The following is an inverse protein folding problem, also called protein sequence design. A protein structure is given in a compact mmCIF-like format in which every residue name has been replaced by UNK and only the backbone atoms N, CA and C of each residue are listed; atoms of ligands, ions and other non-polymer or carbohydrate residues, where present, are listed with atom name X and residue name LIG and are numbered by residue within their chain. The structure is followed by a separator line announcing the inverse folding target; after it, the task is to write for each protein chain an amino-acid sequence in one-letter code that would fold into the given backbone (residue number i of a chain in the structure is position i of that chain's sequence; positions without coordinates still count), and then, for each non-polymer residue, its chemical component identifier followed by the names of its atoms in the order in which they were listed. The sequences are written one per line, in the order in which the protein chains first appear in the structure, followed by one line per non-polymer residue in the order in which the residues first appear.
data_IF_847950837892
#
_entry.id   IF_847950837892
#
_cell.length_a   1.000
_cell.length_b   1.000
_cell.length_c   1.000
_cell.angle_alpha   90.00
_cell.angle_beta   90.00
_cell.angle_gamma   90.00
#
_symmetry.space_group_name_H-M   'P 1'
#
loop_
_entity.id
_entity.type
_entity.pdbx_description
1 polymer ?
#
# COMPACT_ATOMS: atom_id res chain seq x y z
N UNK A 1 -3.46 -13.59 17.06
CA UNK A 1 -2.68 -13.01 15.83
C UNK A 1 -3.14 -14.07 14.51
N UNK A 2 -3.28 -15.41 14.53
CA UNK A 2 -3.48 -16.47 13.38
C UNK A 2 -4.74 -16.09 12.58
N UNK A 3 -6.13 -15.64 13.65
CA UNK A 3 -7.42 -15.72 12.29
C UNK A 3 -6.87 -14.26 11.83
N UNK A 4 -6.21 -12.67 11.70
CA UNK A 4 -6.34 -11.85 11.79
C UNK A 4 -5.02 -11.65 10.01
N UNK A 5 -4.27 -12.67 9.75
CA UNK A 5 -3.50 -12.88 8.60
C UNK A 5 -4.52 -13.02 7.60
N UNK A 6 -5.25 -13.77 7.42
CA UNK A 6 -5.99 -14.17 6.17
C UNK A 6 -6.93 -13.61 5.61
N UNK A 7 -6.58 -11.83 6.56
CA UNK A 7 -8.03 -11.61 5.78
C UNK A 7 -6.99 -9.93 4.63
N UNK A 8 -5.96 -10.39 4.18
CA UNK A 8 -5.11 -9.59 2.56
C UNK A 8 -6.14 -10.19 1.77
N UNK A 9 -7.21 -9.28 1.99
CA UNK A 9 -7.77 -9.67 0.12
C UNK A 9 -6.91 -8.97 -0.82
N UNK A 10 -6.66 -10.60 -1.92
CA UNK A 10 -6.70 -10.02 -3.48
C UNK A 10 -7.41 -9.31 -3.63
N UNK A 11 -6.92 -8.18 -5.02
CA UNK A 11 -7.92 -7.54 -5.45
C UNK A 11 -8.91 -8.40 -6.25
N UNK A 12 -10.10 -8.07 -6.24
CA UNK A 12 -11.09 -8.72 -7.18
C UNK A 12 -11.19 -7.85 -8.47
N UNK A 13 -9.61 -8.69 -9.69
CA UNK A 13 -9.52 -7.98 -10.83
C UNK A 13 -8.15 -7.62 -11.02
N UNK A 14 -7.60 -7.95 -10.63
CA UNK A 14 -5.87 -8.12 -10.94
C UNK A 14 -4.96 -9.22 -10.69
N UNK A 15 -5.71 -9.97 -10.64
CA UNK A 15 -4.90 -11.59 -11.18
C UNK A 15 -4.39 -11.51 -12.76
N UNK A 16 -3.49 -11.12 -12.76
CA UNK A 16 -2.23 -11.63 -13.78
C UNK A 16 -2.29 -13.43 -14.12
N UNK A 17 -3.65 -13.80 -13.50
CA UNK A 17 -3.54 -15.26 -13.94
C UNK A 17 -3.84 -15.17 -15.12
N UNK A 18 -3.26 -16.06 -16.10
CA UNK A 18 -3.73 -16.50 -17.57
C UNK A 18 -3.98 -15.54 -18.59
N UNK A 19 -2.75 -14.63 -18.40
CA UNK A 19 -2.54 -14.40 -20.47
C UNK A 19 -3.63 -13.82 -20.83
N UNK A 20 -4.59 -13.70 -20.82
CA UNK A 20 -6.12 -13.86 -21.49
C UNK A 20 -7.31 -12.61 -21.22
N UNK A 21 -7.53 -11.71 -21.22
CA UNK A 21 -8.47 -10.37 -21.79
C UNK A 21 -9.11 -11.44 -22.57
N UNK A 22 -10.07 -12.40 -22.38
CA UNK A 22 -11.42 -12.61 -23.22
C UNK A 22 -12.39 -11.14 -23.70
N UNK A 23 -12.12 -11.22 -24.63
CA UNK A 23 -13.00 -9.80 -25.25
C UNK A 23 -14.52 -10.53 -25.78
N UNK A 24 -15.45 -9.75 -24.65
CA UNK A 24 -16.71 -10.53 -25.31
C UNK A 24 -16.96 -10.17 -26.58
N UNK A 25 -16.98 -11.05 -27.14
CA UNK A 25 -17.75 -11.26 -28.81
C UNK A 25 -19.35 -11.99 -28.51
N UNK A 26 -20.32 -10.31 -28.59
CA UNK A 26 -21.45 -10.87 -28.95
C UNK A 26 -21.96 -11.93 -30.11
N UNK A 27 -22.37 -13.32 -29.64
CA UNK A 27 -23.42 -13.78 -30.51
C UNK A 27 -24.27 -14.06 -29.62
N UNK A 28 -25.53 -13.74 -30.60
CA UNK A 28 -27.16 -13.90 -30.14
C UNK A 28 -27.74 -15.21 -31.23
N UNK A 29 -27.83 -16.21 -29.87
CA UNK A 29 -29.21 -17.02 -30.45
C UNK A 29 -29.72 -17.76 -29.42
N UNK A 30 -30.70 -18.20 -29.53
CA UNK A 30 -32.07 -18.62 -28.24
C UNK A 30 -32.13 -19.86 -28.33
N UNK A 31 -31.99 -20.39 -27.23
CA UNK A 31 -32.88 -21.59 -26.88
C UNK A 31 -33.15 -21.83 -25.75
N UNK A 32 -35.10 -22.07 -25.58
CA UNK A 32 -35.52 -22.91 -24.77
C UNK A 32 -35.64 -22.62 -23.52
N UNK A 33 -36.69 -21.78 -22.60
CA UNK A 33 -37.02 -22.38 -21.06
C UNK A 33 -38.01 -23.50 -21.09
N UNK A 34 -37.91 -24.47 -20.78
CA UNK A 34 -38.84 -25.74 -19.57
C UNK A 34 -38.02 -25.82 -18.78
N UNK A 35 -38.61 -25.49 -17.32
CA UNK A 35 -39.95 -25.48 -16.69
C UNK A 35 -39.88 -26.03 -15.48
N UNK A 36 -40.46 -25.75 -14.73
CA UNK A 36 -41.28 -26.02 -13.21
C UNK A 36 -40.24 -25.30 -11.76
N UNK A 37 -40.76 -24.53 -11.17
CA UNK A 37 -40.47 -24.48 -9.56
C UNK A 37 -41.67 -25.69 -9.23
N UNK A 38 -41.94 -25.95 -8.11
CA UNK A 38 -41.67 -25.21 -6.66
C UNK A 38 -41.09 -26.65 -5.44
N UNK A 39 -40.33 -26.14 -4.38
CA UNK A 39 -40.19 -27.22 -3.21
C UNK A 39 -39.71 -26.04 -2.14
N UNK A 40 -41.08 -25.88 -1.10
CA UNK A 40 -40.55 -25.06 0.09
C UNK A 40 -40.42 -26.34 1.04
N UNK A 41 -39.92 -26.35 1.83
CA UNK A 41 -39.65 -26.37 3.78
C UNK A 41 -38.94 -25.74 4.54
N UNK A 42 -39.11 -25.01 5.54
CA UNK A 42 -39.00 -25.03 7.14
C UNK A 42 -37.89 -26.02 7.74
N UNK A 43 -36.98 -25.28 8.80
CA UNK A 43 -36.75 -26.08 9.46
C UNK A 43 -36.10 -24.90 11.08
N UNK A 44 -36.83 -24.59 11.68
CA UNK A 44 -36.34 -24.21 12.98
C UNK A 44 -35.66 -25.41 14.10
N UNK A 45 -34.52 -24.51 14.60
CA UNK A 45 -33.81 -25.67 15.57
C UNK A 45 -33.00 -24.62 16.93
N UNK A 46 -33.60 -24.08 17.97
CA UNK A 46 -33.42 -24.29 19.15
C UNK A 46 -32.74 -25.03 19.84
N UNK A 47 -31.40 -24.46 20.19
CA UNK A 47 -30.80 -25.62 21.55
C UNK A 47 -29.86 -24.63 21.94
N UNK A 48 -30.23 -23.78 23.34
CA UNK A 48 -30.01 -24.38 24.70
C UNK A 48 -29.00 -25.51 24.87
N UNK A 49 -28.56 -24.57 25.69
CA UNK A 49 -27.71 -25.09 27.41
C UNK A 49 -27.19 -26.25 27.53
N UNK A 50 -26.38 -26.77 28.64
CA UNK A 50 -26.38 -26.72 29.92
C UNK A 50 -24.61 -25.68 30.29
N UNK A 51 -25.32 -24.97 31.22
CA UNK A 51 -24.14 -24.54 33.13
C UNK A 51 -24.03 -26.11 33.56
N UNK A 52 -22.67 -26.35 33.75
CA UNK A 52 -22.15 -27.07 34.71
C UNK A 52 -22.16 -26.39 35.84
N UNK A 53 -22.40 -26.37 37.27
CA UNK A 53 -22.44 -25.82 38.56
C UNK A 53 -21.39 -27.05 39.13
N UNK A 54 -20.62 -26.99 39.59
CA UNK A 54 -19.82 -27.94 41.08
C UNK A 54 -19.57 -26.80 42.10
N UNK A 55 -20.46 -27.13 43.14
CA UNK A 55 -20.11 -27.01 44.53
C UNK A 55 -19.21 -28.27 45.19
N UNK A 56 -18.25 -27.48 45.91
CA UNK A 56 -17.87 -28.45 46.85
C UNK A 56 -17.36 -27.91 48.14
N UNK A 57 -18.46 -28.42 48.86
CA UNK A 57 -17.83 -28.37 50.45
C UNK A 57 -16.90 -29.10 51.18
N UNK A 58 -16.08 -28.74 51.97
CA UNK A 58 -15.33 -29.41 52.41
C UNK A 58 -13.97 -29.23 53.63
N UNK A 59 -14.80 -28.93 55.02
CA UNK A 59 -13.73 -29.74 55.86
C UNK A 59 -13.05 -28.59 56.30
N UNK A 60 -12.98 -27.81 57.35
CA UNK A 60 -12.19 -26.82 58.26
C UNK A 60 -11.32 -27.86 59.64
N UNK A 61 -10.03 -27.65 59.53
CA UNK A 61 -9.21 -28.78 60.70
C UNK A 61 -8.53 -27.32 60.72
N UNK A 62 -8.18 -27.02 62.32
CA UNK A 62 -7.74 -25.86 62.94
C UNK A 62 -6.39 -25.99 62.85
N UNK A 63 -5.54 -25.07 62.25
CA UNK A 63 -4.13 -24.76 62.35
C UNK A 63 -3.77 -23.46 63.19
N UNK A 64 -3.54 -23.59 64.55
CA UNK A 64 -2.77 -22.75 65.05
C UNK A 64 -2.28 -21.15 64.52
N UNK A 65 -2.35 -20.22 65.47
CA UNK A 65 -2.40 -18.81 64.61
C UNK A 65 -0.66 -18.80 64.26
N UNK A 66 -0.21 -18.93 63.21
CA UNK A 66 0.65 -18.30 62.38
C UNK A 66 1.56 -16.45 63.19
N UNK A 67 2.42 -16.67 63.18
CA UNK A 67 2.98 -15.30 63.66
C UNK A 67 3.16 -14.64 62.24
N UNK A 68 2.73 -13.10 62.38
CA UNK A 68 2.28 -12.68 61.44
C UNK A 68 3.42 -12.48 60.37
N UNK A 69 3.50 -12.00 59.38
CA UNK A 69 5.17 -11.90 58.94
C UNK A 69 5.34 -10.36 58.99
N UNK A 70 6.60 -9.95 58.99
CA UNK A 70 7.16 -9.32 59.03
C UNK A 70 6.77 -8.23 57.95
N UNK A 71 5.99 -6.67 57.97
CA UNK A 71 6.12 -6.19 56.56
C UNK A 71 7.29 -6.19 56.07
N UNK A 72 7.35 -6.69 54.54
CA UNK A 72 8.37 -6.94 53.65
C UNK A 72 8.74 -5.21 53.50
N UNK A 73 10.45 -5.06 52.85
CA UNK A 73 11.31 -4.07 52.97
C UNK A 73 9.99 -2.68 51.71
N UNK A 74 9.78 -1.76 51.89
CA UNK A 74 9.02 -1.05 51.09
C UNK A 74 9.30 -1.06 49.85
N UNK A 75 8.72 -0.83 49.07
CA UNK A 75 9.18 -0.87 47.30
C UNK A 75 10.46 -0.17 46.89
N UNK A 76 11.47 -0.36 46.65
CA UNK A 76 12.33 0.83 46.18
C UNK A 76 11.85 1.64 45.50
N UNK A 77 12.13 2.83 45.65
CA UNK A 77 11.53 4.30 44.68
C UNK A 77 12.11 3.62 42.82
N UNK A 78 10.84 3.43 42.45
CA UNK A 78 11.37 3.26 40.92
C UNK A 78 12.19 4.46 40.19
N UNK A 79 12.92 4.53 39.85
CA UNK A 79 13.26 5.67 38.96
C UNK A 79 12.17 6.13 37.89
N UNK A 80 11.68 7.15 37.70
CA UNK A 80 10.51 7.86 36.37
C UNK A 80 11.22 6.94 35.49
N UNK A 81 10.14 6.91 34.96
CA UNK A 81 10.00 6.41 33.02
C UNK A 81 10.75 7.55 32.38
N UNK A 82 12.04 7.51 31.94
CA UNK A 82 12.01 8.40 31.15
C UNK A 82 11.95 7.98 29.15
N UNK A 83 11.03 8.25 28.87
CA UNK A 83 10.40 8.16 27.50
C UNK A 83 11.36 8.45 26.75
N UNK A 84 12.08 9.86 26.79
CA UNK A 84 13.50 10.17 25.63
C UNK A 84 14.35 8.79 25.36
N UNK A 85 14.79 8.84 27.09
CA UNK A 85 16.00 7.46 27.05
C UNK A 85 15.37 6.52 26.22
N UNK A 86 14.23 5.83 26.52
CA UNK A 86 13.56 4.49 26.23
C UNK A 86 13.23 4.38 24.88
N UNK A 87 12.80 5.63 23.89
CA UNK A 87 13.43 6.09 22.33
C UNK A 87 14.58 6.11 21.77
N UNK A 88 15.33 6.42 22.35
CA UNK A 88 17.11 6.71 21.96
C UNK A 88 17.18 5.12 22.51
N UNK A 89 16.57 4.27 22.67
CA UNK A 89 17.94 2.85 22.62
C UNK A 89 18.10 2.11 21.45
N UNK A 90 19.00 2.08 21.16
CA UNK A 90 19.43 0.77 19.52
C UNK A 90 20.03 -0.44 19.83
N UNK A 91 20.27 -1.36 19.35
CA UNK A 91 21.19 -2.00 19.03
C UNK A 91 22.70 -1.87 18.57
N UNK A 92 23.76 -2.74 19.18
CA UNK A 92 25.09 -2.62 18.93
C UNK A 92 24.98 -3.01 17.30
N UNK A 93 25.85 -3.12 17.04
CA UNK A 93 26.25 -3.54 15.53
C UNK A 93 25.49 -5.41 15.90
N UNK A 94 24.75 -6.06 14.44
CA UNK A 94 24.34 -7.12 14.60
C UNK A 94 24.51 -7.82 13.18
N UNK A 95 25.45 -8.93 13.74
CA UNK A 95 25.75 -9.80 12.41
C UNK A 95 24.36 -10.01 11.29
N UNK A 96 25.22 -9.55 9.45
CA UNK A 96 24.50 -10.18 9.08
C UNK A 96 23.99 -11.84 8.98
N UNK A 97 22.58 -11.86 8.85
CA UNK A 97 22.59 -13.52 8.52
C UNK A 97 22.30 -13.75 7.44
N UNK A 98 21.47 -15.28 7.07
CA UNK A 98 21.14 -15.34 5.66
C UNK A 98 19.31 -15.57 6.11
N UNK A 99 18.55 -15.76 5.43
CA UNK A 99 17.62 -16.23 5.66
C UNK A 99 16.81 -16.91 3.92
N UNK A 100 16.72 -17.55 4.12
CA UNK A 100 16.30 -18.66 2.47
C UNK A 100 15.03 -19.27 2.78
N UNK A 101 14.25 -19.34 2.08
CA UNK A 101 12.94 -19.83 1.81
C UNK A 101 13.36 -20.60 0.37
N UNK A 102 12.06 -21.90 0.21
CA UNK A 102 12.35 -22.34 -1.51
C UNK A 102 13.30 -21.49 -2.63
N UNK A 103 12.35 -20.57 -3.07
CA UNK A 103 12.57 -19.74 -4.07
C UNK A 103 13.13 -18.38 -3.98
N UNK A 104 13.45 -17.56 -2.86
CA UNK A 104 14.25 -17.28 -2.53
C UNK A 104 15.21 -16.62 -1.64
N UNK A 105 15.95 -15.65 -1.53
CA UNK A 105 17.00 -15.20 -0.16
C UNK A 105 17.04 -14.03 -0.05
N UNK A 106 17.27 -13.50 1.44
CA UNK A 106 17.60 -12.55 1.90
C UNK A 106 18.90 -12.64 2.66
N UNK A 107 19.14 -11.59 3.43
CA UNK A 107 20.50 -11.24 4.09
C UNK A 107 19.33 -10.36 5.36
N UNK A 108 19.35 -10.60 6.72
CA UNK A 108 18.49 -10.03 7.78
C UNK A 108 19.71 -9.52 8.81
N UNK A 109 19.76 -8.69 9.56
CA UNK A 109 20.95 -8.52 11.14
C UNK A 109 20.15 -8.83 12.02
N UNK A 110 20.86 -9.94 12.69
CA UNK A 110 19.91 -10.62 13.84
C UNK A 110 20.77 -10.89 14.84
N UNK A 111 20.53 -10.83 16.16
CA UNK A 111 21.02 -11.49 17.08
C UNK A 111 21.24 -13.25 17.33
N UNK A 112 20.39 -13.81 16.86
CA UNK A 112 20.39 -15.40 16.68
C UNK A 112 19.74 -15.35 15.16
N UNK A 113 19.53 -16.76 14.92
CA UNK A 113 19.14 -17.54 14.25
C UNK A 113 17.53 -16.88 13.92
N UNK A 114 17.26 -16.53 12.34
CA UNK A 114 16.05 -16.32 11.92
C UNK A 114 14.96 -17.56 11.99
N UNK A 115 14.08 -17.56 12.35
CA UNK A 115 12.80 -18.75 12.31
C UNK A 115 12.23 -18.14 10.96
N UNK A 116 12.44 -19.53 10.26
CA UNK A 116 11.41 -19.58 9.06
C UNK A 116 9.88 -20.40 9.27
N UNK A 117 8.69 -19.74 8.72
CA UNK A 117 7.64 -20.47 8.74
C UNK A 117 6.56 -20.32 7.50
N UNK A 118 6.42 -21.73 6.48
CA UNK A 118 6.04 -21.09 5.37
C UNK A 118 4.31 -21.61 5.80
N UNK A 119 3.67 -20.21 5.49
CA UNK A 119 1.93 -20.46 5.64
C UNK A 119 1.59 -20.68 3.84
N UNK A 120 0.17 -20.53 3.74
CA UNK A 120 -0.10 -20.72 2.75
C UNK A 120 0.07 -19.76 1.54
N UNK A 121 -0.08 -18.47 2.14
CA UNK A 121 -0.07 -17.14 1.13
C UNK A 121 1.27 -16.31 1.71
N UNK A 122 2.19 -17.14 2.78
CA UNK A 122 2.65 -16.31 2.72
C UNK A 122 4.19 -16.91 3.10
N UNK A 123 5.53 -16.30 3.62
CA UNK A 123 6.33 -17.05 4.55
C UNK A 123 6.72 -16.09 5.56
N UNK A 124 6.61 -16.63 6.71
CA UNK A 124 6.83 -15.32 8.07
C UNK A 124 7.95 -15.70 8.83
N UNK A 125 8.44 -14.76 8.97
CA UNK A 125 9.97 -14.97 9.58
C UNK A 125 10.28 -14.17 10.61
N UNK A 126 10.76 -14.66 11.66
CA UNK A 126 11.21 -14.51 12.88
C UNK A 126 12.81 -13.95 13.33
N UNK A 127 12.94 -12.83 13.39
CA UNK A 127 14.56 -12.33 13.60
C UNK A 127 14.82 -11.93 14.66
N UNK A 128 15.78 -12.10 16.17
CA UNK A 128 15.38 -12.12 17.26
C UNK A 128 16.36 -10.92 17.15
N UNK A 129 16.30 -9.47 17.50
CA UNK A 129 17.56 -8.21 17.58
C UNK A 129 18.17 -8.63 19.06
N UNK A 130 17.94 -9.70 19.61
CA UNK A 130 18.23 -10.01 21.44
C UNK A 130 17.72 -8.49 22.06
N UNK A 131 16.19 -8.36 22.03
CA UNK A 131 15.79 -7.61 23.13
C UNK A 131 14.46 -8.12 23.52
N UNK A 132 13.79 -7.63 23.77
CA UNK A 132 12.39 -8.39 24.26
C UNK A 132 11.32 -8.66 23.38
N UNK A 133 11.71 -8.50 22.44
CA UNK A 133 10.74 -8.70 20.91
C UNK A 133 11.31 -8.93 19.82
N UNK A 134 11.07 -10.29 18.72
CA UNK A 134 11.46 -10.02 17.63
C UNK A 134 11.06 -9.22 16.81
N UNK A 135 11.99 -9.12 15.04
CA UNK A 135 11.27 -8.45 13.96
C UNK A 135 10.47 -9.58 13.94
N UNK A 136 9.47 -9.16 12.99
CA UNK A 136 8.44 -10.30 12.59
C UNK A 136 8.18 -10.04 10.97
N UNK A 137 8.68 -10.38 9.95
CA UNK A 137 8.55 -10.40 8.31
C UNK A 137 7.55 -11.29 7.72
N UNK A 138 6.78 -10.48 6.94
CA UNK A 138 5.97 -11.23 5.97
C UNK A 138 6.53 -11.67 4.64
N UNK A 139 6.56 -12.59 4.08
CA UNK A 139 7.34 -12.83 2.41
C UNK A 139 5.86 -13.02 1.75
N UNK A 140 4.97 -11.96 0.75
CA UNK A 140 3.87 -12.62 0.25
C UNK A 140 4.19 -13.17 -1.18
N UNK A 141 3.24 -13.77 -1.91
CA UNK A 141 3.59 -14.48 -3.38
C UNK A 141 2.61 -13.62 -4.23
N UNK A 142 1.89 -12.48 -3.45
CA UNK A 142 0.74 -11.71 -4.21
C UNK A 142 0.72 -10.39 -4.29
N UNK A 143 0.43 -9.30 -5.18
CA UNK A 143 0.96 -7.92 -5.11
C UNK A 143 -0.13 -7.56 -3.56
N UNK A 144 0.39 -6.69 -2.99
CA UNK A 144 -0.71 -6.24 -2.02
C UNK A 144 -1.42 -4.62 -2.08
N UNK A 145 -2.20 -4.24 -1.70
CA UNK A 145 -2.42 -3.00 -1.71
C UNK A 145 -1.64 -2.05 -0.36
N UNK A 146 -0.65 -1.54 -0.42
CA UNK A 146 0.62 -0.79 0.60
C UNK A 146 -0.35 -0.22 1.46
N UNK A 147 -0.69 0.73 1.33
CA UNK A 147 -1.40 1.22 2.76
C UNK A 147 -2.43 0.90 3.85
N UNK A 148 -3.53 -0.43 2.73
CA UNK A 148 -4.10 -0.71 3.06
C UNK A 148 -3.32 -1.93 4.21
N UNK A 149 -2.79 -2.41 3.82
CA UNK A 149 -1.83 -3.76 4.71
C UNK A 149 -0.91 -2.72 5.98
N UNK A 150 -0.58 -1.26 5.74
CA UNK A 150 -0.09 -0.69 6.77
C UNK A 150 -1.33 -0.14 7.72
N UNK A 151 -2.52 -0.28 7.68
CA UNK A 151 -3.44 0.13 8.36
C UNK A 151 -4.26 -1.32 8.94
N UNK A 152 -4.05 -2.27 8.65
CA UNK A 152 -4.07 -3.48 9.38
C UNK A 152 -3.23 -4.04 10.12
N UNK A 153 -2.48 -3.63 10.14
CA UNK A 153 -1.18 -3.42 10.97
C UNK A 153 -1.32 -2.27 12.52
N UNK A 154 -1.89 -1.46 12.00
CA UNK A 154 -2.03 -0.29 13.07
C UNK A 154 -3.26 -0.73 13.75
N UNK A 155 -4.22 -1.22 12.76
CA UNK A 155 -5.38 -1.96 13.55
C UNK A 155 -5.51 -2.70 14.51
N UNK A 156 -3.53 -3.40 14.45
CA UNK A 156 -3.73 -4.59 15.78
C UNK A 156 -3.32 -4.01 17.19
N UNK A 157 -3.40 -2.19 17.10
CA UNK A 157 -3.31 -1.56 18.17
C UNK A 157 -5.01 -1.55 18.42
N UNK A 158 -5.44 -2.61 18.83
CA UNK A 158 -7.20 -2.74 19.24
C UNK A 158 -7.45 -1.17 20.54
N UNK A 159 -8.17 0.27 19.64
CA UNK A 159 -8.57 1.05 20.61
C UNK A 159 -9.11 0.73 21.94
N UNK A 160 -9.71 -0.41 22.25
CA UNK A 160 -10.53 -0.84 23.42
C UNK A 160 -9.20 -1.18 24.52
N UNK A 161 -8.08 -1.05 24.26
CA UNK A 161 -6.76 -1.78 24.85
C UNK A 161 -5.62 -1.12 24.51
N UNK A 162 -5.65 -0.35 24.08
CA UNK A 162 -4.92 0.72 23.63
C UNK A 162 -5.08 2.31 23.82
N UNK A 163 -4.14 3.40 23.96
CA UNK A 163 -4.32 4.43 23.82
C UNK A 163 -3.21 5.13 22.55
N UNK A 164 -3.34 4.76 21.20
CA UNK A 164 -2.76 5.68 20.65
C UNK A 164 -2.21 7.00 21.00
N UNK A 165 -0.77 7.44 20.80
CA UNK A 165 -0.63 8.85 21.30
C UNK A 165 -0.41 9.31 19.94
N UNK A 166 0.94 8.71 18.74
CA UNK A 166 1.04 9.05 17.54
C UNK A 166 1.03 8.25 16.69
N UNK A 167 0.79 8.38 15.67
CA UNK A 167 1.12 7.86 14.34
C UNK A 167 2.19 8.14 13.31
N UNK A 168 2.92 8.21 12.88
CA UNK A 168 3.82 9.02 12.14
C UNK A 168 4.27 8.10 10.45
N UNK A 169 4.27 8.27 9.76
CA UNK A 169 5.18 7.68 8.42
C UNK A 169 6.32 9.03 8.75
N UNK A 170 7.77 8.14 8.84
CA UNK A 170 9.02 8.55 8.99
C UNK A 170 10.01 8.43 7.75
N UNK A 171 9.35 7.39 6.93
CA UNK A 171 10.85 7.17 5.84
C UNK A 171 9.84 6.62 4.60
N UNK A 172 10.06 7.31 3.48
CA UNK A 172 9.85 6.43 2.32
C UNK A 172 10.96 6.51 1.42
N UNK A 173 11.38 5.45 0.86
CA UNK A 173 12.80 4.71 -0.14
C UNK A 173 12.79 4.00 -0.86
N UNK A 174 13.50 4.23 -1.99
CA UNK A 174 13.28 2.63 -3.11
C UNK A 174 13.81 1.74 -2.72
N UNK A 175 14.20 0.64 -3.01
CA UNK A 175 15.15 -0.68 -2.72
C UNK A 175 15.08 -1.51 -3.78
N UNK A 176 16.18 -1.83 -4.46
CA UNK A 176 16.24 -2.34 -5.43
C UNK A 176 15.34 -1.35 -6.74
N UNK A 177 14.44 -1.94 -6.87
CA UNK A 177 13.54 -1.36 -7.82
C UNK A 177 11.81 -0.86 -7.64
N UNK A 178 11.70 -1.46 -6.04
CA UNK A 178 10.41 -0.75 -5.90
C UNK A 178 10.76 0.17 -4.44
N UNK A 179 9.33 0.36 -3.79
CA UNK A 179 9.36 1.59 -2.82
C UNK A 179 9.58 0.75 -1.51
N UNK A 180 10.12 1.39 -0.50
CA UNK A 180 9.73 1.19 1.00
C UNK A 180 9.29 2.09 1.91
N UNK A 181 7.75 1.90 2.78
CA UNK A 181 7.57 3.06 3.44
C UNK A 181 7.79 2.37 4.91
N UNK A 182 7.87 3.20 6.14
CA UNK A 182 8.07 3.39 6.98
C UNK A 182 7.24 3.94 7.97
N UNK A 183 6.31 3.52 8.66
CA UNK A 183 5.38 4.12 9.89
C UNK A 183 5.53 3.37 11.38
N UNK A 184 5.30 4.39 12.11
CA UNK A 184 5.34 4.13 13.10
C UNK A 184 3.93 4.40 14.39
N UNK A 185 4.20 3.91 15.59
CA UNK A 185 2.69 3.98 16.28
C UNK A 185 2.89 4.04 17.96
N UNK A 186 3.20 4.82 18.27
CA UNK A 186 3.38 5.01 19.52
C UNK A 186 2.07 4.88 20.70
N UNK A 187 1.96 3.98 21.21
CA UNK A 187 0.84 3.94 22.17
C UNK A 187 1.04 3.98 23.91
N UNK A 188 -0.19 3.89 24.62
CA UNK A 188 0.13 3.37 25.92
C UNK A 188 -0.66 2.25 26.00
N UNK A 189 -0.07 1.14 26.59
CA UNK A 189 -1.20 -0.22 27.23
C UNK A 189 -1.37 -0.04 28.96
N UNK A 190 -2.07 -0.62 28.91
CA UNK A 190 -2.65 -0.74 30.70
C UNK A 190 -2.02 -1.75 31.33
N UNK A 191 -1.08 -1.97 32.07
CA UNK A 191 -0.81 -2.96 32.96
C UNK A 191 -0.80 -2.90 34.37
N UNK A 192 -0.38 -4.13 35.07
CA UNK A 192 -1.17 -4.50 36.86
C UNK A 192 -0.41 -2.86 37.75
N UNK A 193 0.86 -2.24 36.89
CA UNK A 193 1.70 -1.50 37.57
C UNK A 193 1.51 0.00 36.65
N UNK A 194 0.13 0.09 36.24
CA UNK A 194 -0.15 1.33 35.82
C UNK A 194 -0.43 1.48 33.94
N UNK A 195 0.67 2.62 33.32
CA UNK A 195 0.44 2.54 31.81
C UNK A 195 1.77 1.95 31.52
N UNK A 196 2.10 1.48 30.42
CA UNK A 196 3.40 1.27 29.45
C UNK A 196 3.68 1.68 27.94
N UNK A 197 4.23 2.43 28.02
CA UNK A 197 4.53 2.75 26.33
C UNK A 197 4.91 1.47 25.45
N UNK A 198 4.29 1.40 24.61
CA UNK A 198 4.89 0.85 23.33
C UNK A 198 4.61 1.59 21.74
N UNK A 199 5.65 1.34 21.38
CA UNK A 199 6.60 1.96 19.83
C UNK A 199 6.17 0.68 18.51
N UNK A 200 4.78 0.33 17.93
CA UNK A 200 4.64 -0.12 16.91
C UNK A 200 5.49 0.56 15.61
N UNK A 201 6.14 -0.28 15.20
CA UNK A 201 7.04 -0.19 14.04
C UNK A 201 6.47 -0.83 13.01
N UNK A 202 6.32 -0.47 11.27
CA UNK A 202 6.13 -1.05 10.15
C UNK A 202 6.46 -0.67 9.12
N UNK A 203 7.66 -1.49 8.40
CA UNK A 203 8.41 -1.55 7.40
C UNK A 203 7.24 -2.07 6.26
N UNK A 204 6.96 -1.71 5.17
CA UNK A 204 6.53 -2.39 3.78
C UNK A 204 7.84 -2.30 2.52
N UNK A 205 7.72 -3.08 1.89
CA UNK A 205 8.45 -2.82 0.49
C UNK A 205 7.73 -3.35 -0.29
N UNK A 206 7.05 -2.18 -1.32
CA UNK A 206 6.01 -2.72 -1.99
C UNK A 206 6.24 -3.53 -3.56
N UNK A 207 6.89 -4.56 -3.28
CA UNK A 207 7.84 -5.22 -4.50
C UNK A 207 6.03 -5.78 -5.50
N UNK A 208 6.28 -5.58 -6.69
CA UNK A 208 5.13 -6.18 -7.53
C UNK A 208 5.08 -8.04 -7.45
N UNK A 209 6.01 -8.83 -7.22
CA UNK A 209 6.00 -9.96 -6.83
C UNK A 209 5.63 -10.60 -5.59
N UNK A 210 7.19 -10.17 -4.92
CA UNK A 210 7.01 -10.41 -3.48
C UNK A 210 7.08 -9.20 -2.58
N UNK A 211 6.01 -8.57 -2.74
CA UNK A 211 6.06 -7.10 -1.05
C UNK A 211 6.64 -8.45 0.46
N UNK A 212 6.97 -7.44 0.80
CA UNK A 212 7.88 -7.48 2.23
C UNK A 212 7.34 -6.58 3.08
N UNK A 213 6.48 -7.40 4.08
CA UNK A 213 6.42 -6.35 5.53
C UNK A 213 6.69 -6.83 6.74
N UNK A 214 7.47 -6.18 7.58
CA UNK A 214 8.44 -6.38 8.83
C UNK A 214 7.56 -5.51 10.12
N UNK A 215 7.24 -6.26 10.92
CA UNK A 215 7.15 -5.41 12.44
C UNK A 215 7.73 -5.37 13.18
N UNK A 216 7.74 -4.27 13.72
CA UNK A 216 8.53 -4.49 15.39
C UNK A 216 8.05 -3.65 16.84
N UNK A 217 7.83 -4.54 17.77
CA UNK A 217 6.92 -3.61 18.50
C UNK A 217 7.32 -3.89 20.32
N UNK A 218 8.10 -2.33 20.60
CA UNK A 218 8.97 -2.19 21.67
C UNK A 218 10.17 -0.68 21.47
N UNK A 219 9.48 -0.52 22.60
CA UNK A 219 10.08 1.35 22.44
C UNK A 219 11.60 1.21 22.46
N UNK A 220 11.54 2.12 21.65
CA UNK A 220 13.29 2.48 20.71
C UNK A 220 13.19 1.59 19.73
N UNK A 221 14.81 1.07 19.36
CA UNK A 221 15.57 0.68 18.13
C UNK A 221 14.76 1.08 16.66
N UNK A 222 14.35 2.23 16.21
CA UNK A 222 14.13 3.02 15.21
C UNK A 222 15.07 2.60 14.15
N UNK A 223 15.82 2.94 14.62
CA UNK A 223 17.55 2.52 13.59
C UNK A 223 17.75 1.52 13.68
N UNK A 224 17.96 0.06 14.50
CA UNK A 224 17.82 -0.97 14.15
C UNK A 224 17.31 -1.52 13.19
N UNK A 225 15.45 -1.65 13.75
CA UNK A 225 14.49 -2.26 12.70
C UNK A 225 14.53 -1.51 11.25
N UNK A 226 14.96 -0.42 11.18
CA UNK A 226 15.16 0.31 9.94
C UNK A 226 16.21 -0.34 8.96
N UNK A 227 17.37 -0.30 9.42
CA UNK A 227 18.40 -1.04 9.20
C UNK A 227 18.15 -2.62 8.68
N UNK A 228 17.35 -2.95 9.66
CA UNK A 228 17.60 -4.99 9.47
C UNK A 228 16.22 -4.92 8.20
N UNK A 229 15.21 -3.90 8.30
CA UNK A 229 14.47 -3.94 7.04
C UNK A 229 15.15 -3.98 5.67
N UNK A 230 15.58 -2.45 6.08
CA UNK A 230 15.98 -1.99 4.44
C UNK A 230 17.06 -3.47 3.90
N UNK A 231 18.00 -3.98 5.07
CA UNK A 231 19.18 -4.85 5.13
C UNK A 231 17.96 -6.23 4.09
N UNK A 232 17.05 -6.45 4.04
CA UNK A 232 16.29 -7.41 3.89
C UNK A 232 15.92 -6.98 2.00
N UNK A 233 15.57 -5.96 2.36
CA UNK A 233 14.58 -5.36 0.83
C UNK A 233 15.82 -5.28 -0.16
N UNK A 234 17.38 -4.51 0.52
CA UNK A 234 18.44 -4.47 -0.83
C UNK A 234 19.11 -5.95 -1.46
N UNK A 235 19.23 -7.03 -0.39
CA UNK A 235 19.47 -8.59 0.07
C UNK A 235 18.84 -9.19 -0.82
N UNK A 236 16.86 -9.31 -1.20
CA UNK A 236 16.07 -9.76 -1.18
C UNK A 236 15.92 -10.36 -2.46
N UNK A 237 16.14 -11.92 -3.32
CA UNK A 237 16.81 -12.49 -4.30
C UNK A 237 15.68 -13.73 -4.95
N UNK A 238 14.70 -13.01 -5.69
CA UNK A 238 13.93 -14.27 -5.83
C UNK A 238 14.04 -14.58 -7.61
N UNK A 239 13.51 -16.00 -7.54
CA UNK A 239 12.72 -16.37 -8.75
C UNK A 239 11.72 -15.57 -9.27
N UNK A 240 11.33 -15.00 -9.44
CA UNK A 240 10.01 -14.14 -10.10
C UNK A 240 9.88 -14.49 -11.89
N UNK A 241 9.00 -14.89 -11.51
CA UNK A 241 7.90 -15.96 -13.77
C UNK A 241 7.14 -14.14 -13.51
N UNK A 242 7.19 -12.94 -12.52
CA UNK A 242 6.49 -12.07 -13.01
C UNK A 242 7.40 -11.40 -14.42
N UNK A 243 6.40 -10.75 -15.47
CA UNK A 243 6.95 -10.37 -16.77
C UNK A 243 7.94 -9.11 -16.13
N UNK A 244 8.89 -8.94 -16.95
CA UNK A 244 10.07 -7.54 -16.17
C UNK A 244 9.00 -6.57 -17.26
N UNK A 245 9.36 -5.16 -16.82
CA UNK A 245 9.11 -4.41 -17.19
C UNK A 245 10.00 -3.66 -18.03
N UNK A 246 9.66 -2.90 -19.04
CA UNK A 246 10.19 -2.57 -20.34
C UNK A 246 10.95 -1.13 -19.68
N UNK A 247 10.07 -0.43 -18.45
CA UNK A 247 9.81 0.70 -18.01
C UNK A 247 9.62 0.70 -16.92
N UNK A 248 10.23 1.85 -15.94
CA UNK A 248 9.68 1.86 -14.51
C UNK A 248 9.96 3.29 -13.78
N UNK A 249 9.05 3.51 -12.91
CA UNK A 249 9.57 4.90 -12.48
C UNK A 249 9.00 4.63 -10.88
N UNK A 250 9.55 5.86 -10.02
CA UNK A 250 8.93 5.65 -8.18
C UNK A 250 9.28 7.58 -8.38
N UNK A 251 7.88 8.07 -7.88
CA UNK A 251 8.20 9.07 -7.39
C UNK A 251 7.45 8.78 -5.44
N UNK A 252 7.89 9.52 -4.65
CA UNK A 252 7.82 9.82 -3.53
C UNK A 252 7.19 11.29 -3.27
N UNK A 253 6.12 10.82 -2.59
CA UNK A 253 5.32 12.23 -1.96
C UNK A 253 5.49 12.75 -0.95
N UNK A 254 5.26 13.82 -0.37
CA UNK A 254 5.79 14.97 0.79
C UNK A 254 5.17 15.88 1.18
N UNK A 255 4.51 15.94 2.28
CA UNK A 255 4.28 17.13 2.73
C UNK A 255 5.13 17.98 3.51
N UNK A 256 5.84 18.98 2.87
CA UNK A 256 7.05 19.81 3.72
C UNK A 256 8.09 18.64 3.15
N UNK A 257 8.43 18.36 4.39
CA UNK A 257 9.41 17.60 4.57
C UNK A 257 9.37 16.08 4.89
N UNK A 258 7.78 15.80 5.13
CA UNK A 258 7.69 14.57 5.98
C UNK A 258 7.06 13.60 4.76
N UNK A 259 7.96 12.85 4.67
CA UNK A 259 7.37 11.50 3.44
C UNK A 259 5.72 10.98 4.08
N UNK A 260 5.36 11.18 3.10
CA UNK A 260 3.47 10.71 3.08
C UNK A 260 3.36 9.77 2.15
N UNK A 261 3.83 8.85 1.18
CA UNK A 261 3.63 8.00 0.34
C UNK A 261 4.58 7.86 -1.09
N UNK A 262 4.12 6.74 -1.97
CA UNK A 262 4.66 6.77 -3.32
C UNK A 262 3.94 6.93 -4.55
N UNK A 263 4.08 6.55 -5.14
CA UNK A 263 3.80 6.64 -6.93
C UNK A 263 4.53 5.23 -7.76
N UNK A 264 4.43 4.21 -8.15
CA UNK A 264 5.02 3.59 -9.30
C UNK A 264 4.44 3.60 -10.40
N UNK A 265 4.92 3.83 -11.31
CA UNK A 265 4.62 2.93 -13.11
C UNK A 265 5.39 1.98 -13.76
N UNK A 266 4.78 1.27 -14.03
CA UNK A 266 5.59 0.02 -14.90
C UNK A 266 5.17 0.04 -16.10
N UNK A 267 6.02 -0.02 -17.36
CA UNK A 267 5.28 -0.56 -18.54
C UNK A 267 5.61 -1.54 -19.26
N UNK A 268 4.91 -2.49 -19.64
CA UNK A 268 4.93 -3.88 -19.55
C UNK A 268 4.68 -4.00 -21.76
N UNK A 269 5.48 -4.83 -22.25
CA UNK A 269 5.39 -5.56 -23.25
C UNK A 269 3.85 -6.07 -23.44
N UNK A 270 3.06 -6.53 -24.11
CA UNK A 270 1.50 -7.26 -24.60
C UNK A 270 1.97 -7.52 -25.70
N UNK A 271 0.80 -8.94 -26.08
CA UNK A 271 0.75 -9.29 -27.60
C UNK A 271 0.23 -8.43 -28.30
N UNK A 272 1.03 -8.51 -29.67
CA UNK A 272 -0.05 -8.13 -31.03
C UNK A 272 0.75 -6.82 -31.31
N UNK A 273 2.17 -6.41 -30.20
CA UNK A 273 2.73 -5.07 -29.83
C UNK A 273 2.12 -4.02 -29.51
N UNK A 274 1.49 -4.33 -28.57
CA UNK A 274 0.52 -3.71 -27.41
C UNK A 274 1.31 -3.41 -26.52
N UNK A 275 1.10 -2.42 -25.45
CA UNK A 275 1.74 -2.13 -24.02
C UNK A 275 0.94 -1.69 -22.63
N UNK A 276 1.13 -2.03 -22.00
CA UNK A 276 0.84 -2.03 -20.33
C UNK A 276 1.15 -1.02 -19.91
N UNK A 277 0.38 0.03 -19.18
CA UNK A 277 0.58 1.01 -18.43
C UNK A 277 0.15 0.67 -17.00
N UNK A 278 1.11 0.07 -15.86
CA UNK A 278 0.63 -0.31 -14.30
C UNK A 278 1.07 1.13 -13.48
N UNK A 279 -0.16 2.05 -13.15
CA UNK A 279 0.60 2.86 -11.76
C UNK A 279 -0.12 2.20 -10.84
N UNK A 280 0.43 2.05 -9.68
CA UNK A 280 0.14 2.07 -8.04
C UNK A 280 0.84 3.06 -7.39
N UNK A 281 -0.33 3.84 -6.34
CA UNK A 281 0.25 4.31 -4.98
C UNK A 281 -0.54 4.10 -3.92
N UNK A 282 0.97 4.75 -2.89
CA UNK A 282 0.16 4.55 -1.62
C UNK A 282 0.06 6.14 -0.55
N UNK A 283 -1.02 6.33 0.07
CA UNK A 283 -1.37 7.63 0.47
C UNK A 283 -0.66 7.93 2.05
N UNK A 284 -0.60 8.24 2.89
CA UNK A 284 -0.29 8.35 3.98
C UNK A 284 -0.60 9.87 4.81
N UNK A 285 -1.31 10.28 4.90
CA UNK A 285 -1.73 11.74 4.97
C UNK A 285 -2.46 11.59 6.67
N UNK A 286 -1.31 12.37 7.51
CA UNK A 286 -1.50 12.85 8.66
C UNK A 286 -2.77 12.93 8.58
N UNK A 287 -4.10 12.63 9.11
CA UNK A 287 -5.60 13.48 9.59
C UNK A 287 -4.83 14.39 11.35
N UNK A 288 -4.47 13.72 11.85
CA UNK A 288 -4.24 14.51 13.45
C UNK A 288 -2.72 13.47 13.59
N UNK A 289 -2.43 13.91 14.96
CA UNK A 289 -1.37 13.05 15.61
C UNK A 289 -1.74 11.92 15.62
N UNK A 290 -3.04 11.35 15.88
CA UNK A 290 -3.00 9.56 16.17
C UNK A 290 -4.05 8.84 15.03
N UNK A 291 -3.67 9.58 14.03
CA UNK A 291 -4.44 8.70 12.52
C UNK A 291 -3.90 9.61 11.58
N UNK A 292 -3.72 7.90 10.45
CA UNK A 292 -3.40 8.78 9.08
C UNK A 292 -5.00 8.61 7.97
N UNK A 293 -5.00 9.20 7.17
CA UNK A 293 -6.07 8.85 6.41
C UNK A 293 -4.91 8.12 5.19
N UNK A 294 -5.18 7.17 4.76
CA UNK A 294 -5.02 6.62 4.10
C UNK A 294 -5.76 6.01 2.73
N UNK A 295 -4.84 6.13 1.65
CA UNK A 295 -5.40 5.51 0.20
C UNK A 295 -4.49 5.26 -0.33
N UNK A 296 -4.80 4.29 -1.65
CA UNK A 296 -3.99 2.98 -2.39
C UNK A 296 -4.97 3.41 -3.68
N UNK A 297 -3.95 3.44 -4.62
CA UNK A 297 -4.28 3.95 -6.46
C UNK A 297 -3.68 2.71 -7.18
N UNK A 298 -4.69 2.10 -7.36
CA UNK A 298 -4.14 1.01 -8.58
C UNK A 298 -4.57 2.05 -10.22
N UNK A 299 -3.90 1.79 -11.46
CA UNK A 299 -4.66 1.88 -12.92
C UNK A 299 -3.66 0.52 -13.81
N UNK A 300 -4.36 0.46 -14.35
CA UNK A 300 -3.93 -0.83 -15.57
C UNK A 300 -4.72 0.10 -16.76
N UNK A 301 -3.49 0.26 -17.74
CA UNK A 301 -3.77 0.94 -18.97
C UNK A 301 -3.32 -0.15 -19.90
N UNK A 302 -4.28 0.36 -20.83
CA UNK A 302 -4.40 -0.45 -22.22
C UNK A 302 -3.58 0.71 -23.97
N UNK A 303 -2.21 0.29 -23.82
CA UNK A 303 -2.00 1.01 -25.09
C UNK A 303 -1.97 0.77 -26.38
N UNK A 304 -1.88 0.65 -27.45
CA UNK A 304 -1.91 0.20 -28.74
C UNK A 304 -0.65 0.77 -29.12
N UNK A 305 0.09 0.11 -30.31
CA UNK A 305 1.18 0.39 -31.45
C UNK A 305 1.78 1.98 -31.76
N UNK A 306 0.64 3.23 -31.26
CA UNK A 306 0.61 4.29 -31.57
C UNK A 306 0.48 5.01 -29.93
N UNK A 307 0.25 4.30 -29.55
CA UNK A 307 0.58 5.05 -27.79
C UNK A 307 -0.63 5.44 -27.34
N UNK A 308 -2.04 4.83 -28.10
CA UNK A 308 -3.34 5.64 -27.97
C UNK A 308 -3.89 4.49 -26.58
N UNK A 309 -4.77 5.14 -25.53
CA UNK A 309 -5.17 4.17 -24.76
C UNK A 309 -6.74 3.43 -25.44
N UNK A 310 -6.25 2.18 -25.30
CA UNK A 310 -7.58 1.07 -26.06
C UNK A 310 -8.42 0.60 -24.91
N UNK A 311 -8.19 0.86 -23.67
CA UNK A 311 -8.83 0.51 -22.66
C UNK A 311 -8.12 0.53 -21.10
N UNK A 312 -9.10 0.41 -19.79
CA UNK A 312 -7.97 0.45 -18.83
C UNK A 312 -8.79 0.69 -17.63
N UNK A 313 -8.59 0.09 -16.45
CA UNK A 313 -9.43 -0.28 -14.93
C UNK A 313 -8.35 0.59 -14.32
N UNK A 314 -9.49 1.68 -13.28
CA UNK A 314 -8.39 2.91 -12.10
C UNK A 314 -9.14 1.96 -10.87
N UNK A 315 -8.44 1.85 -10.17
CA UNK A 315 -9.49 1.55 -8.46
C UNK A 315 -8.51 2.85 -7.62
N UNK A 316 -9.89 3.00 -6.93
CA UNK A 316 -8.91 3.92 -5.62
C UNK A 316 -9.97 3.33 -4.78
N UNK A 317 -9.00 2.77 -3.54
CA UNK A 317 -9.23 2.78 -2.37
C UNK A 317 -8.80 3.44 -0.57
N UNK A 318 -9.93 3.41 0.06
CA UNK A 318 -9.33 4.34 1.54
C UNK A 318 -10.04 3.03 2.62
N UNK A 319 -9.83 3.42 3.86
CA UNK A 319 -10.46 2.83 4.77
C UNK A 319 -10.98 1.35 4.52
N UNK A 320 -10.34 0.75 3.94
CA UNK A 320 -10.89 -0.62 3.51
C UNK A 320 -11.82 -0.96 2.40
N UNK A 321 -12.18 0.38 1.95
CA UNK A 321 -13.49 0.15 1.12
C UNK A 321 -12.73 0.54 -0.53
N UNK A 322 -13.21 0.10 -1.59
CA UNK A 322 -13.33 0.24 -2.71
C UNK A 322 -14.03 1.19 -3.17
N UNK A 323 -13.08 2.70 -3.17
CA UNK A 323 -14.58 3.70 -3.45
C UNK A 323 -14.37 3.88 -4.49
N UNK A 324 -13.80 3.58 -5.75
CA UNK A 324 -13.80 4.16 -7.01
C UNK A 324 -13.26 2.71 -7.66
N UNK A 325 -14.23 1.87 -8.74
CA UNK A 325 -13.48 1.48 -10.04
C UNK A 325 -14.11 1.55 -10.92
N UNK A 326 -13.44 1.97 -12.12
CA UNK A 326 -14.06 2.29 -13.48
C UNK A 326 -13.05 2.02 -14.24
N UNK A 327 -13.95 1.01 -14.96
CA UNK A 327 -13.33 0.54 -16.38
C UNK A 327 -13.67 1.70 -17.74
N UNK A 328 -12.58 2.00 -18.61
CA UNK A 328 -13.10 2.13 -19.78
C UNK A 328 -12.87 0.94 -21.01
N UNK A 329 -13.06 1.17 -22.12
CA UNK A 329 -13.00 0.52 -23.38
C UNK A 329 -13.12 1.70 -24.62
N UNK A 330 -12.61 1.45 -25.69
CA UNK A 330 -12.53 2.27 -26.62
C UNK A 330 -13.34 1.16 -27.66
N UNK A 331 -14.24 2.22 -27.76
CA UNK A 331 -15.41 2.02 -29.41
C UNK A 331 -15.21 2.23 -30.82
N UNK A 332 -15.76 2.15 -31.48
CA UNK A 332 -15.95 3.03 -32.90
C UNK A 332 -16.10 4.49 -32.97
N UNK A 333 -14.93 5.17 -34.04
CA UNK A 333 -15.79 6.71 -34.37
C UNK A 333 -15.01 7.22 -33.21
N UNK A 334 -14.03 7.27 -32.60
CA UNK A 334 -13.42 8.12 -31.65
C UNK A 334 -14.05 8.47 -30.19
N UNK A 335 -14.77 7.45 -29.89
CA UNK A 335 -15.99 7.01 -28.55
C UNK A 335 -15.42 5.78 -27.66
N UNK A 336 -15.36 6.52 -26.50
CA UNK A 336 -15.13 5.51 -25.22
C UNK A 336 -16.58 5.14 -24.17
N UNK A 337 -16.40 3.81 -24.00
CA UNK A 337 -17.38 3.09 -22.57
C UNK A 337 -17.12 3.36 -21.74
N UNK A 338 -17.63 3.70 -20.74
CA UNK A 338 -16.98 3.87 -19.33
C UNK A 338 -18.39 3.02 -18.35
N UNK A 339 -17.93 1.59 -17.61
CA UNK A 339 -18.59 1.29 -16.45
C UNK A 339 -17.83 1.35 -15.50
N UNK A 340 -18.90 1.01 -13.94
CA UNK A 340 -17.99 0.65 -12.81
C UNK A 340 -19.13 1.50 -11.51
N UNK A 341 -18.22 1.62 -10.59
CA UNK A 341 -18.69 2.30 -9.56
C UNK A 341 -17.62 3.39 -9.01
N UNK A 342 -18.61 4.03 -8.15
CA UNK A 342 -17.75 5.80 -7.35
C UNK A 342 -18.87 5.57 -6.40
N UNK A 343 -18.36 5.52 -4.91
CA UNK A 343 -19.10 5.55 -3.43
C UNK A 343 -20.09 4.79 -3.08
N UNK A 344 -19.80 3.17 -4.07
CA UNK A 344 -21.14 2.58 -4.16
C UNK A 344 -22.50 2.64 -5.12
N UNK A 345 -22.32 3.87 -6.11
CA UNK A 345 -23.00 3.50 -7.05
C UNK A 345 -22.32 3.31 -8.45
N UNK A 346 -23.35 2.33 -8.83
CA UNK A 346 -22.94 2.39 -10.60
C UNK A 346 -23.12 3.61 -11.50
N UNK A 347 -21.89 3.73 -12.16
CA UNK A 347 -22.11 4.35 -13.03
C UNK A 347 -21.49 3.94 -14.28
N UNK A 348 -22.13 4.35 -15.39
CA UNK A 348 -22.00 3.86 -16.99
C UNK A 348 -22.50 4.83 -18.30
N UNK A 349 -21.32 4.78 -19.45
CA UNK A 349 -22.11 5.88 -20.26
C UNK A 349 -20.81 5.46 -21.48
N UNK A 350 -21.01 6.76 -22.33
CA UNK A 350 -20.13 6.86 -23.14
C UNK A 350 -19.63 8.35 -23.37
N UNK A 351 -18.23 8.56 -23.97
CA UNK A 351 -17.63 9.64 -24.38
C UNK A 351 -17.02 9.67 -25.67
N UNK A 352 -17.27 10.79 -26.50
CA UNK A 352 -15.80 11.20 -27.23
C UNK A 352 -15.56 12.64 -27.23
N UNK A 353 -14.13 12.18 -26.62
CA UNK A 353 -12.86 13.63 -26.66
C UNK A 353 -13.21 14.57 -27.75
N UNK A 354 -13.18 15.79 -27.15
CA UNK A 354 -13.74 16.95 -27.55
C UNK A 354 -12.86 17.54 -29.40
N UNK A 355 -11.65 16.52 -29.51
CA UNK A 355 -10.89 16.78 -30.33
C UNK A 355 -11.32 16.04 -31.59
N UNK A 356 -11.96 14.76 -31.04
CA UNK A 356 -12.59 13.60 -32.07
C UNK A 356 -11.43 13.24 -32.42
N UNK A 357 -10.29 12.69 -31.05
CA UNK A 357 -9.48 12.20 -31.28
C UNK A 357 -9.14 11.04 -30.32
N UNK A 358 -8.33 10.16 -30.66
CA UNK A 358 -8.42 8.89 -29.90
C UNK A 358 -7.69 9.71 -28.21
N UNK A 359 -7.18 9.34 -27.09
CA UNK A 359 -6.97 9.78 -25.97
C UNK A 359 -5.30 9.27 -26.25
N UNK A 360 -4.53 10.09 -25.62
CA UNK A 360 -3.29 9.83 -25.42
C UNK A 360 -2.94 8.67 -23.78
N UNK A 361 -2.13 7.77 -24.35
CA UNK A 361 -1.55 7.45 -23.24
C UNK A 361 -0.48 8.05 -22.09
N UNK A 362 -0.09 7.83 -20.49
CA UNK A 362 0.85 8.28 -20.69
C UNK A 362 2.17 8.40 -20.98
N UNK A 363 2.40 6.91 -21.62
CA UNK A 363 3.55 6.82 -22.45
C UNK A 363 3.81 8.06 -23.62
N UNK A 364 2.18 8.02 -24.44
CA UNK A 364 2.28 9.08 -25.53
C UNK A 364 2.50 10.75 -24.96
N UNK A 365 2.24 11.06 -23.82
CA UNK A 365 2.34 12.35 -23.59
C UNK A 365 3.65 12.32 -22.93
N UNK A 366 4.19 11.52 -22.39
CA UNK A 366 5.51 11.61 -22.07
C UNK A 366 6.46 12.17 -23.33
N UNK A 367 6.29 11.17 -24.50
CA UNK A 367 7.16 11.03 -25.62
C UNK A 367 7.56 12.50 -25.92
N UNK A 368 5.89 13.04 -26.37
CA UNK A 368 5.50 14.21 -26.65
C UNK A 368 6.31 15.50 -25.73
N UNK A 369 5.84 15.62 -24.43
CA UNK A 369 6.92 16.48 -23.57
C UNK A 369 8.28 16.19 -23.81
N UNK A 370 8.76 14.90 -23.86
CA UNK A 370 10.19 14.81 -24.57
C UNK A 370 10.77 15.49 -25.44
N UNK A 371 9.89 15.42 -26.50
CA UNK A 371 10.34 15.92 -27.71
C UNK A 371 9.99 17.54 -27.33
N UNK A 372 9.15 18.07 -27.08
CA UNK A 372 9.41 19.76 -26.62
C UNK A 372 10.35 19.84 -26.10
N UNK A 373 10.75 19.48 -25.16
CA UNK A 373 11.66 19.78 -23.86
C UNK A 373 13.40 20.21 -24.62
N UNK A 374 13.40 19.02 -25.42
CA UNK A 374 14.28 19.15 -26.41
C UNK A 374 14.47 20.45 -27.46
N UNK A 375 13.21 21.07 -27.58
CA UNK A 375 13.43 22.54 -28.33
C UNK A 375 13.56 23.74 -27.30
N UNK A 376 14.09 25.21 -27.56
CA UNK A 376 14.45 25.69 -26.70
C UNK A 376 13.14 26.59 -26.68
N UNK A 377 13.11 27.61 -25.51
CA UNK A 377 11.99 28.40 -25.24
C UNK A 377 10.88 27.64 -24.26
N UNK A 378 9.93 29.02 -24.60
CA UNK A 378 8.45 28.15 -23.42
C UNK A 378 7.87 27.39 -24.76
N UNK A 379 6.63 26.46 -23.74
CA UNK A 379 5.65 25.91 -25.04
C UNK A 379 4.71 25.81 -23.70
N UNK A 380 3.50 25.62 -24.71
CA UNK A 380 1.83 25.63 -24.12
C UNK A 380 1.29 24.29 -24.69
N UNK A 381 1.17 22.65 -24.30
CA UNK A 381 0.82 22.13 -24.63
C UNK A 381 -0.07 21.41 -24.00
N UNK A 382 -1.13 21.38 -24.76
CA UNK A 382 -2.70 21.21 -24.10
C UNK A 382 -3.37 19.91 -24.59
N UNK A 383 -3.97 18.91 -23.66
CA UNK A 383 -4.34 17.37 -24.12
C UNK A 383 -5.21 17.20 -23.56
N UNK A 384 -6.19 16.00 -23.74
CA UNK A 384 -6.97 15.53 -22.65
C UNK A 384 -6.67 14.25 -22.29
N UNK A 385 -6.96 13.74 -20.95
CA UNK A 385 -6.17 12.81 -20.14
C UNK A 385 -7.63 12.35 -19.71
N UNK A 386 -7.65 10.94 -19.54
CA UNK A 386 -8.79 10.24 -18.63
C UNK A 386 -8.60 10.15 -17.08
N UNK A 387 -8.45 10.82 -16.38
CA UNK A 387 -8.46 10.35 -14.62
C UNK A 387 -9.89 10.35 -13.84
N UNK A 388 -10.05 9.36 -14.15
CA UNK A 388 -11.60 8.62 -13.39
C UNK A 388 -11.91 9.26 -12.65
N UNK A 389 -10.78 9.28 -11.17
CA UNK A 389 -11.04 9.63 -9.89
C UNK A 389 -11.53 11.67 -9.95
N UNK A 390 -11.31 12.20 -11.02
CA UNK A 390 -11.38 13.80 -11.14
C UNK A 390 -13.04 13.71 -11.90
N UNK A 391 -13.33 12.74 -12.86
CA UNK A 391 -14.38 12.86 -13.50
C UNK A 391 -14.65 11.45 -14.52
N UNK A 392 -15.59 10.63 -13.94
CA UNK A 392 -15.64 9.48 -14.60
C UNK A 392 -16.26 9.41 -15.69
N UNK A 393 -17.19 10.52 -16.25
CA UNK A 393 -17.73 10.76 -17.29
C UNK A 393 -17.05 11.39 -18.48
N UNK A 394 -16.16 12.28 -18.86
CA UNK A 394 -15.22 12.47 -19.56
C UNK A 394 -13.90 12.59 -19.48
N UNK A 395 -13.04 12.85 -20.16
CA UNK A 395 -11.31 13.29 -20.16
C UNK A 395 -11.68 14.63 -19.74
N UNK A 396 -10.68 14.69 -18.93
CA UNK A 396 -10.24 15.80 -18.35
C UNK A 396 -8.87 16.67 -19.45
N UNK A 397 -9.18 18.41 -19.27
CA UNK A 397 -8.15 18.78 -20.21
C UNK A 397 -7.05 19.17 -19.10
N UNK A 398 -5.71 18.98 -19.61
CA UNK A 398 -4.55 19.14 -19.20
C UNK A 398 -4.07 20.20 -20.06
N UNK A 399 -3.13 20.81 -19.40
CA UNK A 399 -1.94 21.89 -19.86
C UNK A 399 -0.74 21.98 -19.28
N UNK A 400 0.46 21.46 -19.90
CA UNK A 400 1.84 21.58 -19.76
C UNK A 400 2.13 22.90 -20.61
N UNK A 401 2.79 23.94 -19.46
CA UNK A 401 3.21 25.12 -20.14
C UNK A 401 4.85 25.31 -19.41
N UNK A 402 5.59 25.18 -20.28
CA UNK A 402 6.94 25.72 -19.86
C UNK A 402 7.47 27.21 -20.15
N UNK A 403 8.14 27.86 -19.05
CA UNK A 403 7.74 29.37 -18.99
C UNK A 403 9.21 29.68 -19.68
N UNK A 404 9.72 30.54 -19.43
CA UNK A 404 11.43 31.39 -19.66
C UNK A 404 12.29 30.73 -18.51
N UNK A 405 11.96 30.53 -17.40
CA UNK A 405 13.01 29.91 -16.55
C UNK A 405 12.55 28.69 -16.69
N UNK A 406 12.41 27.98 -17.27
CA UNK A 406 12.45 26.27 -17.84
C UNK A 406 11.77 25.63 -16.90
N UNK A 407 10.84 26.30 -16.17
CA UNK A 407 10.07 25.96 -15.08
C UNK A 407 8.70 25.41 -15.61
N UNK A 408 7.98 24.28 -15.15
CA UNK A 408 6.78 23.80 -16.11
C UNK A 408 5.40 23.38 -15.22
N UNK A 409 4.31 24.60 -15.48
CA UNK A 409 3.20 24.21 -15.11
C UNK A 409 2.34 23.28 -15.51
N UNK A 410 2.28 22.57 -14.70
CA UNK A 410 1.12 21.32 -14.81
C UNK A 410 -0.39 21.72 -14.27
N UNK A 411 -1.69 21.93 -15.16
CA UNK A 411 -2.74 22.08 -14.91
C UNK A 411 -4.04 21.12 -15.03
N UNK A 412 -4.42 20.73 -14.39
CA UNK A 412 -5.70 20.36 -14.24
C UNK A 412 -6.52 20.22 -13.29
N UNK A 413 -7.90 21.00 -14.42
CA UNK A 413 -8.77 21.58 -13.54
C UNK A 413 -8.54 22.72 -13.02
N UNK A 414 -8.70 22.59 -11.61
CA UNK A 414 -8.61 23.52 -10.34
C UNK A 414 -7.02 23.46 -9.46
N UNK A 415 -6.72 22.06 -9.77
CA UNK A 415 -5.27 21.74 -9.53
C UNK A 415 -3.94 22.27 -10.44
N UNK A 416 -3.30 23.02 -10.10
CA UNK A 416 -1.93 23.48 -10.55
C UNK A 416 -0.61 22.91 -9.67
N UNK A 417 0.36 22.13 -10.79
CA UNK A 417 1.48 21.83 -10.26
C UNK A 417 2.64 22.31 -10.64
N UNK A 418 3.51 23.04 -10.45
CA UNK A 418 4.80 23.81 -10.81
C UNK A 418 6.18 22.91 -10.49
N UNK A 419 6.96 23.13 -11.49
CA UNK A 419 7.64 21.88 -10.71
C UNK A 419 8.83 21.77 -12.45
N UNK A 420 9.59 20.52 -12.49
CA UNK A 420 10.32 20.41 -13.55
C UNK A 420 10.13 18.74 -14.42
N UNK A 421 10.00 18.81 -15.44
CA UNK A 421 10.37 17.24 -16.06
C UNK A 421 11.62 17.00 -16.10
N UNK A 422 11.71 15.81 -15.91
CA UNK A 422 12.60 14.72 -16.57
C UNK A 422 13.00 14.58 -18.10
N UNK A 423 14.36 14.36 -18.74
CA UNK A 423 14.54 14.00 -20.24
C UNK A 423 13.48 13.00 -20.84
N UNK A 424 12.99 11.85 -20.37
CA UNK A 424 11.56 11.64 -20.83
C UNK A 424 10.39 11.83 -20.69
N UNK A 425 9.91 12.83 -19.99
CA UNK A 425 9.01 14.28 -20.07
C UNK A 425 8.17 13.52 -19.18
N UNK A 426 8.83 12.78 -18.44
CA UNK A 426 7.95 12.53 -17.27
C UNK A 426 8.12 13.33 -15.65
N UNK A 427 7.20 13.46 -14.78
CA UNK A 427 7.75 14.26 -13.49
C UNK A 427 8.80 13.95 -13.37
N UNK A 428 9.85 15.52 -12.84
CA UNK A 428 10.91 14.94 -11.99
C UNK A 428 10.87 15.41 -10.69
N UNK A 429 10.56 16.81 -10.71
CA UNK A 429 10.16 17.53 -9.19
C UNK A 429 8.89 18.21 -9.05
N UNK A 430 7.24 18.09 -8.56
CA UNK A 430 6.92 19.49 -8.79
C UNK A 430 5.95 19.58 -7.00
N UNK A 431 5.49 20.46 -7.00
CA UNK A 431 4.78 21.23 -5.57
C UNK A 431 3.69 21.31 -6.09
N UNK A 432 2.41 21.08 -5.16
CA UNK A 432 1.13 21.45 -5.47
C UNK A 432 0.91 22.80 -4.89
N UNK A 433 0.45 23.42 -5.99
CA UNK A 433 0.15 25.02 -5.60
C UNK A 433 -1.26 25.12 -5.32
N UNK A 434 -1.28 25.13 -3.63
CA UNK A 434 -2.34 24.96 -2.77
C UNK A 434 -2.41 25.94 -1.72
N UNK A 435 -1.26 26.95 -1.25
CA UNK A 435 -0.91 27.40 -0.01
C UNK A 435 0.00 26.38 1.16
N UNK A 436 0.22 26.32 1.98
CA UNK A 436 1.16 25.57 3.11
C UNK A 436 0.28 24.55 3.84
N UNK A 437 0.35 23.35 4.48
CA UNK A 437 1.73 22.99 3.93
C UNK A 437 1.81 22.43 2.72
N UNK A 438 3.02 21.98 2.44
CA UNK A 438 3.62 22.02 0.65
C UNK A 438 3.60 20.65 0.35
N UNK A 439 2.66 20.43 -0.19
CA UNK A 439 2.88 18.72 -1.11
C UNK A 439 3.53 19.11 -2.13
N UNK A 440 4.79 17.70 -2.64
CA UNK A 440 5.57 17.63 -3.06
C UNK A 440 5.68 16.30 -3.94
N UNK A 441 5.75 15.92 -4.83
CA UNK A 441 6.35 14.94 -5.81
C UNK A 441 7.62 14.70 -6.26
N UNK A 442 8.58 13.98 -5.88
CA UNK A 442 9.79 13.66 -6.46
C UNK A 442 9.80 12.60 -7.17
N UNK A 443 10.96 12.41 -7.95
CA UNK A 443 11.19 11.32 -8.61
C UNK A 443 12.42 10.69 -8.02
N UNK A 444 12.31 9.61 -7.18
CA UNK A 444 13.28 8.78 -7.13
C UNK A 444 13.69 7.30 -7.22
N UNK A 445 13.19 7.20 -8.35
CA UNK A 445 13.79 5.74 -9.23
C UNK A 445 13.14 6.14 -10.52
N UNK A 446 14.05 5.42 -11.65
CA UNK A 446 13.40 5.66 -13.27
C UNK A 446 14.92 3.85 -13.33
N UNK A 447 14.26 3.24 -14.19
CA UNK A 447 14.64 2.06 -14.84
C UNK A 447 14.38 2.26 -16.82
N UNK A 448 14.71 1.79 -17.48
CA UNK A 448 13.96 1.48 -19.13
C UNK A 448 14.41 2.76 -19.81
N UNK A 449 13.32 2.81 -20.74
CA UNK A 449 13.08 4.09 -21.82
C UNK A 449 11.45 3.97 -21.99
N UNK A 450 11.13 4.76 -22.54
CA UNK A 450 9.73 4.70 -22.97
C UNK A 450 9.53 5.37 -24.19
#
# INVERSE_FOLDING_TARGET
MQEILTMALSIPGARLDDGRLISPTTTSSPRRARGRAPGALRGAGLLALPLSLLAGCGGSTGAAPAEAPAPGPEPAAHEPFDLEKALAREAGDLPAREVRAADWSARAFGAGEPKIEPKEKLVAITIPLGTDSAVECFVYNTMLDSGEVIRNFIELLDPAKVEVSRVVPWEVSVHRESPAVFVQALYLAPTAAGKAAGLLKIALHADRAHPIACLHDEVGYVRTFERLAKGIFDSFDAKSAAPKSEYTDTLILRVDKAPIGFETSDLFKDEGGQRRWLSRSATLLPRDPKSLEIEDDASNVLIDAQGRIKGGVWIESSAGKVNHRIELSQKANHQYEYSGEVEGKKVQGTFTPSAKAWLASPVATASELSRLLKKKGSFDFKQQEYAPSVDPTKPVDVQYARDASGSVTVSLGPMRLVGSLAPDGRPEAFELSSGPPKLTLQRAYTRGKL
#
